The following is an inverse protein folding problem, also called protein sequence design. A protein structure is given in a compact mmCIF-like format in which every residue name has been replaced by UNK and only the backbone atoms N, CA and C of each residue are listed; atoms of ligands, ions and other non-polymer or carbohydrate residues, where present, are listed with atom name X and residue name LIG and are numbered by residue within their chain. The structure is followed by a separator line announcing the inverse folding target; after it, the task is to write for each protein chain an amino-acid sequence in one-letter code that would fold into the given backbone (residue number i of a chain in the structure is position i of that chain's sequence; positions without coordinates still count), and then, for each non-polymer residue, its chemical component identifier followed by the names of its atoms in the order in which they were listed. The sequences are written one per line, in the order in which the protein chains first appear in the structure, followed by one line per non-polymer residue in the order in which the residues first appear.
data_IF_447719890583
#
_entry.id   IF_447719890583
#
_cell.length_a   1.000
_cell.length_b   1.000
_cell.length_c   1.000
_cell.angle_alpha   90.00
_cell.angle_beta   90.00
_cell.angle_gamma   90.00
#
_symmetry.space_group_name_H-M   'P 1'
#
loop_
_entity.id
_entity.type
_entity.pdbx_description
1 polymer ?
#
# COMPACT_ATOMS: atom_id res chain seq x y z
N UNK A 1 11.59 13.17 -8.19
CA UNK A 1 12.32 12.21 -9.81
C UNK A 1 11.11 10.47 -10.00
N UNK A 2 10.49 10.75 -11.18
CA UNK A 2 9.78 10.23 -11.72
C UNK A 2 10.12 8.60 -11.77
N UNK A 3 9.43 7.23 -11.47
CA UNK A 3 10.05 5.86 -11.21
C UNK A 3 9.72 5.60 -12.25
N UNK A 4 11.08 4.90 -13.13
CA UNK A 4 11.06 3.92 -14.33
C UNK A 4 9.76 3.06 -14.49
N UNK A 5 9.54 2.52 -15.49
CA UNK A 5 8.79 1.12 -15.67
C UNK A 5 9.21 0.03 -15.26
N UNK A 6 10.09 -0.18 -15.25
CA UNK A 6 11.20 -1.31 -14.59
C UNK A 6 10.66 -0.98 -13.03
N UNK A 7 10.77 -0.26 -12.31
CA UNK A 7 10.28 -0.14 -10.83
C UNK A 7 8.41 0.00 -10.63
N UNK A 8 8.34 0.52 -11.44
CA UNK A 8 6.47 0.32 -11.25
C UNK A 8 5.94 -1.02 -11.46
N UNK A 9 6.91 -2.01 -12.52
CA UNK A 9 6.41 -3.49 -12.59
C UNK A 9 7.27 -4.20 -11.65
N UNK A 10 8.13 -4.06 -11.21
CA UNK A 10 8.41 -5.04 -10.44
C UNK A 10 7.94 -5.12 -9.03
N UNK A 11 6.82 -3.46 -8.75
CA UNK A 11 6.21 -3.30 -7.14
C UNK A 11 4.81 -3.94 -7.83
N UNK A 12 4.92 -4.26 -8.73
CA UNK A 12 3.11 -4.66 -9.24
C UNK A 12 3.57 -6.57 -9.57
N UNK A 13 4.19 -6.69 -9.74
CA UNK A 13 4.74 -7.93 -9.65
C UNK A 13 4.87 -8.59 -8.30
N UNK A 14 5.29 -8.19 -7.26
CA UNK A 14 5.58 -8.45 -5.76
C UNK A 14 4.25 -8.29 -5.42
N UNK A 15 3.17 -7.10 -5.38
CA UNK A 15 2.01 -7.26 -5.08
C UNK A 15 1.02 -8.20 -5.84
N UNK A 16 1.45 -8.57 -7.18
CA UNK A 16 0.72 -9.76 -7.84
C UNK A 16 0.92 -11.04 -6.60
N UNK A 17 2.04 -11.41 -6.27
CA UNK A 17 2.45 -12.47 -5.65
C UNK A 17 1.77 -12.52 -4.39
N UNK A 18 1.50 -11.19 -3.77
CA UNK A 18 1.44 -11.41 -2.27
C UNK A 18 -0.31 -11.63 -2.24
N UNK A 19 -1.21 -11.25 -3.52
CA UNK A 19 -2.35 -11.48 -3.64
C UNK A 19 -2.37 -13.20 -4.05
N UNK A 20 -1.79 -13.53 -5.03
CA UNK A 20 -1.62 -15.52 -5.38
C UNK A 20 -1.31 -16.11 -3.94
N UNK A 21 -0.34 -15.78 -3.03
CA UNK A 21 0.06 -16.25 -2.13
C UNK A 21 -1.04 -16.45 -1.15
N UNK A 22 -2.25 -15.59 -1.76
CA UNK A 22 -2.97 -15.72 -0.39
C UNK A 22 -5.06 -15.80 -1.14
N UNK A 23 -4.53 -16.58 -2.15
CA UNK A 23 -5.69 -16.92 -3.17
C UNK A 23 -6.60 -18.14 -2.85
N UNK A 24 -6.37 -18.36 -1.13
CA UNK A 24 -7.75 -18.74 -0.98
C UNK A 24 -8.80 -18.05 0.46
N UNK A 25 -8.00 -16.82 0.50
CA UNK A 25 -9.26 -16.19 1.42
C UNK A 25 -10.09 -15.50 0.89
N UNK A 26 -11.55 -15.33 1.65
CA UNK A 26 -12.79 -15.01 1.21
C UNK A 26 -13.09 -14.09 1.62
N UNK A 27 -13.84 -12.42 0.77
CA UNK A 27 -13.83 -12.69 -0.65
C UNK A 27 -12.49 -12.48 -0.99
N UNK A 28 -12.64 -12.47 -2.58
CA UNK A 28 -10.97 -12.71 -3.10
C UNK A 28 -10.49 -11.87 -3.19
N UNK A 29 -9.33 -11.99 -3.44
CA UNK A 29 -8.29 -10.31 -3.19
C UNK A 29 -7.95 -10.13 -4.77
N UNK A 30 -7.87 -9.10 -4.78
CA UNK A 30 -7.68 -8.23 -5.84
C UNK A 30 -6.58 -6.91 -6.66
N UNK A 31 -6.11 -7.05 -6.67
CA UNK A 31 -4.79 -5.99 -7.06
C UNK A 31 -5.64 -4.47 -7.85
N UNK A 32 -5.42 -3.94 -7.07
CA UNK A 32 -5.52 -2.54 -7.57
C UNK A 32 -5.12 -2.08 -9.08
N UNK A 33 -5.89 -1.43 -9.87
CA UNK A 33 -5.47 -1.43 -11.47
C UNK A 33 -4.05 -0.48 -11.54
N UNK A 34 -4.11 0.48 -10.62
CA UNK A 34 -2.67 1.10 -10.78
C UNK A 34 -1.98 1.70 -9.37
N UNK A 35 -0.68 1.70 -9.44
CA UNK A 35 -0.17 2.27 -8.63
C UNK A 35 -0.64 3.86 -7.69
N UNK A 36 -0.56 3.78 -6.24
CA UNK A 36 -0.65 5.00 -5.93
C UNK A 36 1.02 5.72 -5.59
N UNK A 37 0.92 6.87 -5.98
CA UNK A 37 1.99 7.63 -5.29
C UNK A 37 1.53 8.38 -4.73
N UNK A 38 2.24 8.69 -3.68
CA UNK A 38 1.86 9.59 -2.70
C UNK A 38 2.47 11.35 -3.34
N UNK A 39 2.15 12.30 -3.08
CA UNK A 39 1.85 13.62 -3.69
C UNK A 39 3.25 14.14 -2.31
N UNK A 40 4.39 15.31 -3.06
CA UNK A 40 5.17 16.10 -2.72
C UNK A 40 4.54 16.67 -1.21
N UNK A 41 5.13 16.78 -0.40
CA UNK A 41 4.78 17.41 1.17
C UNK A 41 2.96 16.93 1.51
N UNK A 42 2.24 16.33 0.80
CA UNK A 42 1.28 15.74 1.03
C UNK A 42 0.51 14.38 1.41
N UNK A 43 -0.68 14.26 1.58
CA UNK A 43 -0.94 13.02 2.15
C UNK A 43 -2.45 12.37 1.78
N UNK A 44 -2.01 11.03 1.05
CA UNK A 44 -2.92 10.41 0.58
C UNK A 44 -4.02 9.84 1.10
N UNK A 45 -4.87 9.54 1.55
CA UNK A 45 -5.95 9.01 2.42
C UNK A 45 -7.06 8.09 1.64
N UNK A 46 -6.83 6.40 2.07
CA UNK A 46 -7.70 5.54 1.14
C UNK A 46 -8.40 4.87 3.03
N UNK A 47 -9.53 4.41 3.04
CA UNK A 47 -10.38 3.77 4.28
C UNK A 47 -10.23 2.16 3.43
N UNK A 48 -10.01 1.62 4.89
CA UNK A 48 -10.19 0.20 4.09
C UNK A 48 -10.99 -0.85 5.14
N UNK A 49 -11.56 -1.52 4.67
CA UNK A 49 -12.84 -2.29 4.86
C UNK A 49 -13.63 -3.80 4.53
N UNK A 50 -14.01 -4.52 5.01
CA UNK A 50 -14.75 -6.11 4.39
C UNK A 50 -15.57 -5.82 3.29
N UNK A 51 -16.56 -4.66 3.57
CA UNK A 51 -17.70 -5.00 2.74
C UNK A 51 -18.12 -3.96 1.57
N UNK A 52 -17.07 -3.25 1.04
CA UNK A 52 -17.05 -2.97 -0.13
C UNK A 52 -16.26 -2.71 -1.08
N UNK A 53 -15.67 -2.89 -1.86
CA UNK A 53 -14.44 -2.81 -2.28
C UNK A 53 -13.15 -2.02 -1.74
N UNK A 54 -12.99 -2.26 -0.55
CA UNK A 54 -12.10 -0.94 -0.09
C UNK A 54 -10.82 -1.81 0.47
N UNK A 55 -9.49 -1.30 0.83
CA UNK A 55 -8.30 -1.40 0.79
C UNK A 55 -8.22 -2.45 1.88
N UNK A 56 -7.58 -3.73 1.08
CA UNK A 56 -7.39 -4.81 2.51
C UNK A 56 -6.00 -4.95 2.82
N UNK A 57 -5.49 -4.15 1.93
CA UNK A 57 -3.79 -4.48 2.01
C UNK A 57 -3.08 -3.36 1.56
N UNK A 58 -1.57 -2.99 1.51
CA UNK A 58 -0.78 -1.92 1.25
C UNK A 58 0.17 -3.31 0.81
N UNK A 59 1.04 -2.77 -0.65
CA UNK A 59 2.27 -3.20 -0.64
C UNK A 59 2.85 -2.16 -1.04
N UNK A 60 4.09 -1.62 -0.19
CA UNK A 60 4.57 -0.64 -0.15
C UNK A 60 6.19 -0.65 -0.57
N UNK A 61 6.55 0.21 -1.59
CA UNK A 61 8.20 -0.06 -1.93
C UNK A 61 8.91 0.63 -1.03
N UNK A 62 10.10 -0.11 -0.29
CA UNK A 62 10.43 0.24 0.61
C UNK A 62 11.42 1.34 0.02
N UNK A 63 11.94 1.11 -0.67
CA UNK A 63 13.03 2.13 -1.81
C UNK A 63 12.45 3.13 -2.71
N UNK A 64 11.02 3.49 -2.52
CA UNK A 64 10.04 4.63 -3.34
C UNK A 64 11.26 5.77 -2.48
N UNK A 65 10.49 7.04 -3.00
CA UNK A 65 11.05 8.21 -1.81
C UNK A 65 11.00 8.71 -0.89
N UNK A 66 11.37 9.57 -0.71
CA UNK A 66 11.52 9.79 1.35
C UNK A 66 9.38 9.69 1.49
N UNK A 67 9.24 9.13 2.65
CA UNK A 67 8.02 8.93 3.10
C UNK A 67 7.55 8.41 3.98
N UNK A 68 6.71 8.29 4.08
CA UNK A 68 5.81 6.69 5.08
C UNK A 68 4.33 6.35 4.54
N UNK A 69 4.10 5.16 5.23
CA UNK A 69 2.89 4.36 4.91
C UNK A 69 2.58 4.37 6.91
N UNK A 70 1.17 4.73 7.12
CA UNK A 70 0.89 4.15 8.11
C UNK A 70 -0.82 4.34 8.09
N UNK A 71 -1.04 3.25 8.80
CA UNK A 71 -2.41 2.83 9.46
C UNK A 71 -2.92 3.59 10.56
N UNK A 72 -4.19 4.31 10.59
CA UNK A 72 -4.80 5.12 11.75
C UNK A 72 -6.41 4.43 11.79
N UNK A 73 -6.28 3.87 13.53
CA UNK A 73 -7.81 3.91 13.72
C UNK A 73 -8.66 4.97 14.57
N UNK A 74 -9.67 5.38 14.64
CA UNK A 74 -10.19 6.00 15.55
C UNK A 74 -8.79 7.11 16.12
N UNK A 75 -8.25 7.09 17.73
CA UNK A 75 -7.34 7.48 18.21
C UNK A 75 -5.62 6.67 18.36
N UNK A 76 -5.91 5.13 17.66
CA UNK A 76 -4.42 4.84 17.70
C UNK A 76 -4.08 4.71 16.15
N UNK A 77 -3.14 5.24 16.68
CA UNK A 77 -1.70 4.96 15.28
C UNK A 77 -1.18 4.02 15.26
N UNK A 78 -1.00 3.30 14.31
CA UNK A 78 -0.24 2.00 14.34
C UNK A 78 1.20 2.15 13.90
N UNK A 79 1.65 0.73 13.47
CA UNK A 79 2.98 0.89 13.03
C UNK A 79 3.24 1.94 11.97
N UNK A 80 4.34 3.01 11.75
CA UNK A 80 4.32 3.45 10.70
C UNK A 80 5.50 2.64 9.68
N UNK A 81 5.16 2.39 8.14
CA UNK A 81 6.46 1.80 7.38
C UNK A 81 7.15 3.38 7.19
N UNK A 82 8.46 3.12 7.61
CA UNK A 82 9.23 4.33 6.93
C UNK A 82 9.93 4.14 5.56
N UNK A 83 9.89 4.68 4.50
CA UNK A 83 10.37 4.52 3.14
C UNK A 83 11.77 5.44 2.65
N UNK A 84 12.47 5.21 2.16
CA UNK A 84 13.35 6.00 1.54
C UNK A 84 14.47 5.11 0.69
N UNK A 85 15.43 6.11 -0.05
CA UNK A 85 16.43 5.57 -0.95
C UNK A 85 17.40 4.29 -0.10
N UNK A 86 17.45 4.46 0.75
CA UNK A 86 18.49 3.80 1.86
C UNK A 86 17.88 2.59 2.28
N UNK A 87 16.71 2.36 1.87
CA UNK A 87 15.83 1.46 2.06
C UNK A 87 15.45 -0.18 0.94
N UNK A 88 15.08 -0.97 1.03
CA UNK A 88 15.19 -2.30 0.11
C UNK A 88 14.06 -2.93 0.47
N UNK A 89 13.65 -3.22 -0.61
CA UNK A 89 12.10 -4.64 -0.56
C UNK A 89 11.51 -3.70 -0.53
N UNK A 90 10.33 -4.61 -0.09
CA UNK A 90 8.72 -3.93 0.00
C UNK A 90 8.19 -4.69 1.91
N UNK A 91 6.86 -3.86 1.91
CA UNK A 91 6.45 -4.10 3.43
C UNK A 91 5.14 -4.57 2.98
N UNK A 92 4.21 -4.70 3.60
CA UNK A 92 2.57 -5.23 3.61
C UNK A 92 2.18 -4.89 4.93
N UNK A 93 1.22 -4.05 4.52
CA UNK A 93 0.55 -3.42 5.95
C UNK A 93 -0.73 -3.86 5.44
N UNK A 94 -1.68 -4.85 6.26
CA UNK A 94 -3.20 -5.14 6.58
C UNK A 94 -4.02 -4.03 7.09
N UNK A 95 -4.79 -3.89 6.45
CA UNK A 95 -5.74 -2.58 6.28
C UNK A 95 -6.85 -3.35 7.12
N UNK A 96 -7.83 -3.25 8.37
CA UNK A 96 -8.91 -3.93 8.88
C UNK A 96 -9.79 -2.54 8.85
N UNK A 97 -10.94 -3.40 9.33
CA UNK A 97 -12.59 -2.17 9.38
C UNK A 97 -12.35 -1.20 10.32
N UNK A 98 -12.42 0.05 9.68
CA UNK A 98 -12.86 1.12 10.06
C UNK A 98 -10.95 1.88 10.44
N UNK A 99 -10.00 1.43 9.26
CA UNK A 99 -8.51 1.81 9.56
C UNK A 99 -8.43 2.31 8.21
N UNK A 100 -7.99 3.39 8.35
CA UNK A 100 -7.33 4.45 7.49
C UNK A 100 -5.69 4.68 6.78
N UNK A 101 -5.81 4.14 5.95
CA UNK A 101 -4.57 4.07 5.28
C UNK A 101 -3.91 5.83 5.09
N UNK A 102 -2.75 5.97 5.47
CA UNK A 102 -1.90 7.42 4.90
C UNK A 102 -0.66 6.82 4.24
N UNK A 103 -0.85 7.62 3.04
CA UNK A 103 0.61 7.78 2.46
C UNK A 103 1.02 9.02 2.02
N UNK A 104 2.08 9.72 2.47
CA UNK A 104 2.74 10.57 2.94
C UNK A 104 3.91 10.72 1.83
N UNK A 105 4.42 11.66 1.54
CA UNK A 105 5.31 12.52 0.79
C UNK A 105 5.46 11.30 -0.50
N UNK A 106 6.51 11.31 -1.19
CA UNK A 106 7.38 10.54 -2.14
C UNK A 106 7.08 9.05 -2.19
N UNK A 107 6.18 8.36 -1.07
CA UNK A 107 6.03 6.99 -1.68
C UNK A 107 5.35 6.19 -2.16
N UNK A 108 5.42 5.31 -3.19
CA UNK A 108 4.55 4.03 -4.18
C UNK A 108 4.55 3.17 -3.50
N UNK A 109 3.08 2.95 -3.70
CA UNK A 109 2.31 1.57 -2.93
C UNK A 109 0.73 1.00 -4.08
N UNK A 110 0.98 -0.24 -3.64
CA UNK A 110 -0.05 -0.83 -4.38
C UNK A 110 -1.12 -1.31 -3.56
N UNK A 111 -2.41 -0.60 -3.66
CA UNK A 111 -3.62 -1.54 -2.68
C UNK A 111 -3.56 -2.96 -3.65
N UNK A 112 -4.05 -3.90 -2.48
CA UNK A 112 -4.59 -5.02 -2.80
C UNK A 112 -6.17 -4.95 -2.23
N UNK A 113 -7.52 -4.88 -2.77
CA UNK A 113 -8.47 -4.82 -2.58
C UNK A 113 -9.35 -6.42 -2.25
N UNK A 114 -10.39 -6.38 -1.44
CA UNK A 114 -11.35 -7.02 -1.36
C UNK A 114 -13.06 -7.10 -2.19
N UNK A 115 -12.95 -8.45 -3.27
CA UNK A 115 -13.69 -8.27 -3.79
C UNK A 115 -14.97 -8.37 -3.70
#
# INVERSE_FOLDING_TARGET
MARTDAQKQGLRDVATRVVADRAGLLPALTLADHEVLGVDDGVVWETGGVNSGQVYMVVADKKSGPGFVQVTKERYIAPRVIVGPDKSGYETIKIEQGHHCMVYHSCAVFYILRA
#
